data_IF_048672236946
#
_entry.id   IF_048672236946
#
_cell.length_a   1.000
_cell.length_b   1.000
_cell.length_c   1.000
_cell.angle_alpha   90.00
_cell.angle_beta   90.00
_cell.angle_gamma   90.00
#
_symmetry.space_group_name_H-M   'P 1'
#
loop_
_entity.id
_entity.type
_entity.pdbx_description
1 polymer ?
#
# COMPACT_ATOMS: atom_id res chain seq x y z
N UNK A 1 10.46 -9.07 -15.52
CA UNK A 1 10.73 -10.55 -15.56
C UNK A 1 9.74 -11.26 -14.79
N UNK A 2 8.70 -12.08 -15.22
CA UNK A 2 8.07 -12.80 -13.85
C UNK A 2 8.55 -14.53 -14.05
N UNK A 3 7.97 -15.33 -13.08
CA UNK A 3 8.23 -16.74 -12.77
C UNK A 3 7.05 -16.95 -12.34
N UNK A 4 6.46 -18.08 -13.62
CA UNK A 4 5.69 -19.09 -13.30
C UNK A 4 5.79 -20.07 -12.56
N UNK A 5 4.52 -20.22 -11.65
CA UNK A 5 4.69 -22.16 -10.99
C UNK A 5 4.23 -23.36 -12.37
N UNK A 6 3.95 -23.38 -13.15
CA UNK A 6 3.85 -23.75 -14.46
C UNK A 6 4.07 -22.86 -16.45
N UNK A 7 4.52 -23.47 -17.02
CA UNK A 7 4.59 -22.73 -18.25
C UNK A 7 3.34 -22.11 -18.90
N UNK A 8 3.28 -21.13 -18.49
CA UNK A 8 2.00 -20.39 -19.59
C UNK A 8 1.67 -21.05 -20.82
N UNK A 9 0.21 -20.56 -21.36
CA UNK A 9 -0.11 -21.06 -23.19
C UNK A 9 1.26 -21.06 -23.97
N UNK A 10 1.92 -19.90 -23.75
CA UNK A 10 3.25 -19.88 -24.60
C UNK A 10 4.20 -20.86 -24.28
N UNK A 11 4.30 -21.54 -23.47
CA UNK A 11 5.33 -22.24 -23.46
C UNK A 11 6.44 -21.94 -22.32
N UNK A 12 6.31 -20.54 -21.88
CA UNK A 12 7.40 -19.84 -20.92
C UNK A 12 6.99 -20.08 -19.38
N UNK A 13 8.03 -20.66 -19.00
CA UNK A 13 8.26 -20.46 -17.43
C UNK A 13 8.70 -19.45 -17.20
N UNK A 14 9.93 -18.34 -17.61
CA UNK A 14 10.39 -17.18 -17.38
C UNK A 14 9.73 -16.08 -18.26
N UNK A 15 8.72 -15.67 -17.95
CA UNK A 15 8.11 -14.54 -19.17
C UNK A 15 9.15 -12.81 -18.98
N UNK A 16 9.58 -12.64 -19.40
CA UNK A 16 10.32 -11.24 -20.11
C UNK A 16 9.04 -10.42 -20.38
N UNK A 17 9.11 -9.10 -19.72
CA UNK A 17 7.65 -8.19 -20.24
C UNK A 17 8.98 -6.87 -20.39
N UNK A 18 8.35 -5.80 -20.64
CA UNK A 18 8.56 -4.91 -21.13
C UNK A 18 8.94 -4.24 -19.90
N UNK A 19 9.54 -3.24 -19.61
CA UNK A 19 9.47 -2.02 -18.67
C UNK A 19 8.03 -1.14 -19.12
N UNK A 20 7.64 -0.75 -17.84
CA UNK A 20 6.29 0.62 -18.02
C UNK A 20 7.07 1.54 -18.02
N UNK A 21 6.74 2.74 -18.24
CA UNK A 21 7.02 3.94 -17.74
C UNK A 21 6.21 4.77 -16.59
N UNK A 22 7.49 5.70 -15.86
CA UNK A 22 7.06 6.46 -14.74
C UNK A 22 5.23 6.39 -14.74
N UNK A 23 4.54 5.95 -13.93
CA UNK A 23 3.02 6.44 -13.88
C UNK A 23 3.74 7.69 -13.35
N UNK A 24 2.77 8.79 -14.12
CA UNK A 24 2.26 10.61 -13.55
C UNK A 24 1.40 10.66 -12.46
N UNK A 25 0.84 9.63 -11.89
CA UNK A 25 -0.41 9.61 -10.82
C UNK A 25 0.25 8.88 -9.69
N UNK A 26 2.08 8.42 -9.75
CA UNK A 26 2.85 7.94 -8.62
C UNK A 26 2.67 9.11 -7.51
N UNK A 27 2.55 9.15 -6.35
CA UNK A 27 2.35 9.68 -5.31
C UNK A 27 4.15 9.86 -4.96
N UNK A 28 4.95 9.01 -5.46
CA UNK A 28 6.60 8.76 -4.59
C UNK A 28 7.17 9.49 -5.93
N UNK A 29 7.17 9.29 -7.40
CA UNK A 29 7.93 9.62 -7.88
C UNK A 29 7.40 10.35 -9.32
N UNK A 30 6.39 11.10 -9.19
CA UNK A 30 5.70 12.19 -10.39
C UNK A 30 6.72 13.26 -9.91
N UNK A 31 6.31 14.43 -10.98
CA UNK A 31 6.68 15.83 -10.63
C UNK A 31 6.13 16.51 -9.51
N UNK A 32 4.85 16.29 -9.14
CA UNK A 32 3.54 16.55 -8.34
C UNK A 32 3.59 15.56 -7.38
N UNK A 33 3.94 15.90 -6.25
CA UNK A 33 3.82 14.66 -5.17
C UNK A 33 1.99 15.41 -4.64
N UNK A 34 0.86 14.81 -4.71
CA UNK A 34 0.17 15.46 -3.99
C UNK A 34 -0.65 14.44 -4.13
N UNK A 35 -1.57 14.07 -2.93
CA UNK A 35 -2.36 13.22 -2.28
C UNK A 35 -3.54 14.03 -1.63
N UNK A 36 -5.18 12.68 -1.49
CA UNK A 36 -6.00 13.57 -1.22
C UNK A 36 -6.55 12.34 0.30
N UNK A 37 -6.30 12.71 1.40
CA UNK A 37 -6.95 11.38 2.38
C UNK A 37 -8.43 12.13 3.13
N UNK A 38 -9.27 11.35 3.40
CA UNK A 38 -10.12 11.14 2.96
C UNK A 38 -10.23 10.77 5.15
N UNK A 39 -10.75 11.85 6.11
CA UNK A 39 -10.66 11.37 7.58
C UNK A 39 -11.46 12.34 8.23
N UNK A 40 -12.06 12.07 9.31
CA UNK A 40 -12.85 12.46 9.99
C UNK A 40 -11.71 13.48 11.04
N UNK A 41 -11.40 14.70 10.77
CA UNK A 41 -10.80 15.79 11.57
C UNK A 41 -11.03 15.72 13.27
N UNK A 42 -12.17 16.13 13.71
CA UNK A 42 -13.48 16.12 14.63
C UNK A 42 -12.50 14.27 15.76
N UNK A 43 -11.88 13.05 14.47
CA UNK A 43 -11.67 11.82 15.64
C UNK A 43 -10.28 11.63 15.76
N UNK A 44 -9.87 11.60 14.56
CA UNK A 44 -8.17 11.78 14.17
C UNK A 44 -6.82 12.76 14.84
N UNK A 45 -6.41 12.09 15.56
CA UNK A 45 -5.25 13.14 16.79
C UNK A 45 -4.10 13.26 15.42
N UNK A 46 -3.42 13.79 16.23
CA UNK A 46 -1.69 14.08 15.35
C UNK A 46 -0.89 12.79 15.72
N UNK A 47 -1.09 11.80 16.60
CA UNK A 47 -0.10 10.80 16.51
C UNK A 47 -0.96 9.59 15.55
N UNK A 48 -2.27 9.74 15.11
CA UNK A 48 -3.00 8.93 14.41
C UNK A 48 -2.38 9.28 12.92
N UNK A 49 -2.04 10.70 12.88
CA UNK A 49 -1.73 11.33 11.64
C UNK A 49 -0.26 10.92 11.44
N UNK A 50 0.58 11.03 12.71
CA UNK A 50 2.21 10.78 12.55
C UNK A 50 1.96 9.58 11.96
N UNK A 51 1.52 8.45 12.86
CA UNK A 51 1.95 6.94 12.96
C UNK A 51 1.30 6.35 11.89
N UNK A 52 0.24 6.22 11.71
CA UNK A 52 -0.56 5.60 10.78
C UNK A 52 -0.93 6.26 9.30
N UNK A 53 -1.17 7.80 9.18
CA UNK A 53 -0.78 8.56 7.87
C UNK A 53 0.46 8.40 6.82
N UNK A 54 1.31 9.12 7.93
CA UNK A 54 2.39 9.15 7.41
C UNK A 54 3.43 8.85 7.36
N UNK A 55 4.13 8.13 8.65
CA UNK A 55 4.98 7.18 8.74
C UNK A 55 4.87 5.24 8.17
N UNK A 56 3.35 5.25 8.88
CA UNK A 56 2.78 3.70 8.31
C UNK A 56 2.21 3.73 6.60
N UNK A 57 1.11 4.59 6.15
CA UNK A 57 0.42 4.69 5.19
C UNK A 57 1.79 5.40 3.68
N UNK A 58 2.61 6.36 3.85
CA UNK A 58 3.72 7.00 3.10
C UNK A 58 4.68 6.80 3.34
N UNK A 59 5.17 5.59 4.09
CA UNK A 59 6.61 5.24 4.35
C UNK A 59 7.52 6.05 4.63
N UNK A 60 7.27 7.42 5.73
CA UNK A 60 8.10 8.24 5.74
C UNK A 60 8.77 8.15 6.90
N UNK A 61 10.79 8.29 7.74
CA UNK A 61 11.25 8.10 7.94
C UNK A 61 10.81 9.05 9.15
N UNK A 62 10.93 10.26 9.39
CA UNK A 62 11.37 11.50 10.13
C UNK A 62 10.60 12.11 9.51
N UNK A 63 9.00 12.30 9.31
CA UNK A 63 8.47 13.26 8.88
C UNK A 63 8.06 14.51 9.71
N UNK A 64 8.99 15.92 9.30
CA UNK A 64 8.46 17.20 9.52
C UNK A 64 7.22 17.45 8.74
N UNK A 65 5.74 17.93 9.46
CA UNK A 65 4.37 18.38 8.78
C UNK A 65 3.96 19.48 9.58
N UNK A 66 3.94 20.48 8.53
CA UNK A 66 3.31 21.59 8.34
C UNK A 66 1.82 22.21 7.68
N UNK A 67 1.46 23.08 8.30
CA UNK A 67 -0.05 23.94 7.68
C UNK A 67 0.78 24.73 6.91
N UNK A 68 -0.10 24.10 4.98
CA UNK A 68 -0.77 25.58 4.27
C UNK A 68 -1.76 26.66 4.56
N UNK A 69 -1.26 27.06 6.02
CA UNK A 69 -2.23 28.56 6.68
C UNK A 69 -0.94 29.78 5.77
N UNK A 70 -0.23 29.41 5.06
CA UNK A 70 0.42 31.28 5.25
C UNK A 70 1.47 31.44 6.60
N UNK A 71 1.36 30.76 7.40
CA UNK A 71 1.79 31.27 8.94
C UNK A 71 2.75 30.33 9.37
N UNK A 72 2.81 28.96 8.54
CA UNK A 72 3.78 28.02 8.89
C UNK A 72 3.55 27.30 10.35
N UNK A 73 2.42 27.09 10.03
CA UNK A 73 2.34 26.24 11.84
C UNK A 73 2.95 24.86 11.64
N UNK A 74 3.77 24.58 12.20
CA UNK A 74 4.37 23.12 12.66
C UNK A 74 3.17 22.75 13.25
N UNK A 75 2.91 21.15 12.90
CA UNK A 75 1.67 19.98 13.36
C UNK A 75 2.70 18.84 14.53
N UNK A 76 3.64 18.62 13.39
CA UNK A 76 4.82 17.83 13.75
C UNK A 76 5.77 17.87 13.33
N UNK A 77 6.86 18.06 14.05
CA UNK A 77 8.48 18.65 14.14
C UNK A 77 9.39 17.62 13.94
N UNK A 78 10.63 17.61 13.00
CA UNK A 78 11.65 16.49 13.17
C UNK A 78 11.73 15.68 14.09
N UNK A 79 12.11 16.71 15.55
CA UNK A 79 12.78 16.17 16.41
C UNK A 79 11.42 15.57 17.55
N UNK A 80 11.37 14.11 18.17
CA UNK A 80 10.83 13.38 18.75
C UNK A 80 10.96 13.62 20.44
N UNK A 81 9.92 14.59 20.81
CA UNK A 81 9.73 14.63 21.87
C UNK A 81 8.98 16.17 22.24
N UNK A 82 8.97 17.29 21.24
CA UNK A 82 8.64 18.61 20.86
C UNK A 82 7.16 18.35 20.99
N UNK A 83 6.36 17.58 20.25
CA UNK A 83 4.73 17.60 20.29
C UNK A 83 4.23 16.20 20.80
N UNK A 84 4.60 15.87 22.03
CA UNK A 84 3.93 14.67 23.07
C UNK A 84 2.86 15.29 23.61
N UNK A 85 2.83 16.49 24.17
CA UNK A 85 1.49 17.66 24.35
C UNK A 85 0.50 17.84 23.60
N UNK A 86 1.00 17.52 22.10
CA UNK A 86 -0.24 17.46 20.92
C UNK A 86 -0.35 16.07 20.39
N UNK A 87 -0.28 15.46 20.42
CA UNK A 87 -0.53 13.68 19.80
C UNK A 87 -1.71 13.19 20.48
N UNK A 88 -2.21 13.87 21.74
CA UNK A 88 -3.34 13.60 22.02
C UNK A 88 -4.76 14.50 21.40
N UNK A 89 -4.50 15.77 20.83
CA UNK A 89 -5.24 16.18 20.16
C UNK A 89 -5.77 16.29 18.81
N UNK A 90 -6.81 16.84 18.79
CA UNK A 90 -7.78 16.33 17.65
C UNK A 90 -6.95 17.25 16.24
N UNK A 91 -7.35 16.94 14.81
CA UNK A 91 -6.38 17.71 14.00
C UNK A 91 -7.44 19.06 13.77
N UNK A 92 -9.24 18.90 14.54
CA UNK A 92 -9.70 20.26 14.29
C UNK A 92 -9.14 21.36 15.10
N UNK A 93 -8.42 20.63 16.39
CA UNK A 93 -8.14 22.05 17.35
C UNK A 93 -7.08 22.88 16.77
N UNK A 94 -6.12 22.59 15.75
CA UNK A 94 -5.37 23.17 15.02
C UNK A 94 -6.01 23.79 14.02
N UNK A 95 -7.14 24.05 13.45
CA UNK A 95 -7.96 24.70 12.67
C UNK A 95 -8.00 23.93 11.29
N UNK A 96 -7.39 22.35 11.02
CA UNK A 96 -7.57 21.59 10.06
C UNK A 96 -8.64 21.49 9.83
N UNK A 97 -9.31 21.63 8.48
CA UNK A 97 -10.98 21.06 8.33
C UNK A 97 -10.45 20.82 6.58
N UNK A 98 -12.14 20.79 6.03
CA UNK A 98 -12.19 20.45 4.93
C UNK A 98 -11.50 21.36 3.70
N UNK A 99 -10.39 20.70 3.07
CA UNK A 99 -9.93 21.49 2.05
C UNK A 99 -8.33 22.08 3.00
N UNK A 100 -7.93 21.78 3.60
CA UNK A 100 -6.80 22.20 4.66
C UNK A 100 -5.93 21.56 3.95
N UNK A 101 -4.54 22.39 3.10
CA UNK A 101 -3.88 21.53 2.96
C UNK A 101 -2.34 21.25 3.55
N UNK A 102 -1.72 20.41 4.00
CA UNK A 102 -0.29 20.05 4.72
C UNK A 102 0.49 19.53 4.43
N UNK A 103 1.60 19.99 4.38
CA UNK A 103 3.24 19.52 3.24
C UNK A 103 3.83 18.82 4.28
N UNK A 104 4.01 17.58 4.21
CA UNK A 104 5.21 16.71 5.07
C UNK A 104 6.17 16.91 3.78
N UNK A 105 7.66 17.15 5.03
CA UNK A 105 8.72 17.10 4.64
C UNK A 105 9.67 15.61 5.03
N UNK A 106 10.19 15.02 4.64
CA UNK A 106 11.39 13.99 4.85
C UNK A 106 12.44 14.52 4.60
N UNK A 107 13.49 15.23 5.53
CA UNK A 107 14.86 15.04 4.95
C UNK A 107 15.90 14.01 5.09
N UNK A 108 15.54 12.98 5.55
CA UNK A 108 16.65 11.55 5.51
C UNK A 108 15.90 11.11 3.92
N UNK A 109 15.16 11.06 3.43
CA UNK A 109 14.29 10.55 2.19
C UNK A 109 14.55 11.99 0.95
N UNK A 110 14.78 12.77 1.06
CA UNK A 110 15.14 13.98 0.39
C UNK A 110 13.53 14.12 -0.44
N UNK A 111 12.69 13.79 0.21
CA UNK A 111 10.76 13.85 0.25
C UNK A 111 9.87 14.55 0.43
N UNK A 112 9.62 15.28 -0.29
CA UNK A 112 8.38 16.61 0.00
C UNK A 112 7.13 16.41 -0.65
N UNK A 113 6.08 16.02 -0.05
CA UNK A 113 4.79 15.72 -0.91
C UNK A 113 3.50 16.59 0.12
N UNK A 114 2.19 16.99 -0.70
CA UNK A 114 1.31 17.78 -0.09
C UNK A 114 0.09 17.16 -0.11
N UNK A 115 -0.26 17.14 1.13
CA UNK A 115 -1.48 16.31 2.06
C UNK A 115 -2.85 17.22 1.52
N UNK A 116 -3.89 17.03 0.67
CA UNK A 116 -5.23 17.44 1.07
C UNK A 116 -6.23 16.52 2.00
N UNK A 117 -6.59 17.65 2.77
CA UNK A 117 -7.74 16.71 4.21
C UNK A 117 -9.09 17.19 3.19
N UNK A 118 -9.55 15.56 2.82
CA UNK A 118 -10.60 15.99 2.60
C UNK A 118 -11.60 15.05 3.56
N UNK A 119 -13.10 16.27 4.37
CA UNK A 119 -13.50 16.03 5.96
C UNK A 119 -14.31 14.77 5.62
N UNK A 120 -14.48 14.21 6.03
CA UNK A 120 -15.38 12.83 6.00
C UNK A 120 -15.74 12.40 7.63
N UNK A 121 -17.35 12.16 7.17
CA UNK A 121 -17.93 11.83 8.92
C UNK A 121 -18.51 10.14 8.26
N UNK A 122 -18.68 10.08 7.37
CA UNK A 122 -19.30 8.56 6.75
C UNK A 122 -18.65 7.63 6.45
N UNK A 123 -17.16 8.12 6.91
CA UNK A 123 -16.29 6.77 6.87
C UNK A 123 -17.00 5.57 7.36
N UNK A 124 -16.63 4.22 6.69
CA UNK A 124 -16.83 2.92 7.43
C UNK A 124 -16.46 2.79 8.87
N UNK A 125 -17.51 1.86 9.61
CA UNK A 125 -16.97 1.13 10.59
C UNK A 125 -15.41 1.30 10.65
N UNK A 126 -14.66 1.07 11.70
CA UNK A 126 -13.28 0.65 12.41
C UNK A 126 -12.74 1.31 10.82
N UNK A 127 -12.41 2.36 10.00
CA UNK A 127 -11.48 2.72 9.08
C UNK A 127 -11.65 4.51 9.72
N UNK A 128 -10.72 4.35 9.68
CA UNK A 128 -10.00 6.14 10.31
C UNK A 128 -9.79 6.75 9.36
N UNK A 129 -9.00 6.21 8.46
CA UNK A 129 -8.80 7.14 6.89
C UNK A 129 -8.94 6.57 5.75
N UNK A 130 -9.09 6.79 4.50
CA UNK A 130 -8.59 6.60 3.31
C UNK A 130 -8.16 7.46 2.33
N UNK A 131 -7.06 6.40 1.67
CA UNK A 131 -6.33 7.53 0.49
C UNK A 131 -7.29 7.99 -0.87
N UNK A 132 -7.40 8.68 -1.38
CA UNK A 132 -8.11 8.83 -2.76
C UNK A 132 -7.46 8.95 -4.14
N UNK A 133 -8.07 7.69 -5.16
CA UNK A 133 -6.97 7.36 -5.81
C UNK A 133 -6.12 5.61 -5.43
N UNK A 134 -5.85 4.90 -4.36
CA UNK A 134 -5.01 4.11 -3.95
C UNK A 134 -6.03 3.08 -3.80
N UNK A 135 -7.63 3.18 -4.74
CA UNK A 135 -8.13 1.88 -4.71
C UNK A 135 -7.61 1.28 -6.26
N UNK A 136 -7.52 0.30 -6.46
CA UNK A 136 -6.75 -0.29 -7.14
C UNK A 136 -7.79 -0.51 -8.85
N UNK A 137 -7.60 0.50 -9.83
CA UNK A 137 -7.70 0.41 -10.97
C UNK A 137 -7.70 -0.83 -11.36
N UNK A 138 -8.74 -1.23 -12.29
CA UNK A 138 -9.28 -2.57 -12.42
C UNK A 138 -8.34 -3.31 -14.00
N UNK A 139 -6.99 -3.59 -13.75
CA UNK A 139 -6.03 -3.46 -14.90
C UNK A 139 -6.59 -4.89 -16.02
N UNK A 140 -7.73 -4.54 -16.50
CA UNK A 140 -7.92 -5.10 -17.51
C UNK A 140 -6.84 -4.92 -18.37
N UNK A 141 -6.68 -5.97 -19.35
CA UNK A 141 -5.38 -6.26 -20.16
C UNK A 141 -5.56 -5.58 -21.46
N UNK A 142 -4.64 -4.18 -21.40
CA UNK A 142 -4.83 -3.05 -22.34
C UNK A 142 -4.20 -3.74 -23.12
N UNK A 143 -4.44 -4.14 -24.67
CA UNK A 143 -3.87 -4.87 -26.36
C UNK A 143 -2.77 -3.94 -26.14
N UNK A 144 -1.68 -4.50 -26.36
CA UNK A 144 -0.43 -4.05 -27.16
C UNK A 144 -0.61 -3.33 -28.42
N UNK A 145 -0.65 -2.58 -29.29
CA UNK A 145 -0.21 -2.63 -30.88
C UNK A 145 1.48 -2.30 -31.15
N UNK A 146 1.56 -3.36 -32.03
CA UNK A 146 3.30 -3.25 -32.48
C UNK A 146 3.87 -2.24 -33.06
N UNK A 147 5.06 -1.93 -32.81
CA UNK A 147 6.15 -1.07 -32.86
C UNK A 147 7.42 -1.81 -33.38
N UNK A 148 7.47 -1.91 -34.39
CA UNK A 148 8.73 -3.45 -34.70
C UNK A 148 10.04 -2.81 -34.61
N UNK A 149 11.16 -3.49 -34.45
CA UNK A 149 12.84 -3.95 -34.82
C UNK A 149 13.56 -2.65 -34.43
N UNK A 150 14.57 -3.25 -34.20
CA UNK A 150 15.99 -3.49 -34.16
C UNK A 150 16.78 -4.71 -32.96
N UNK A 151 17.74 -5.20 -34.08
CA UNK A 151 18.62 -6.24 -32.97
C UNK A 151 19.55 -6.02 -33.74
N UNK A 152 20.91 -6.14 -32.68
CA UNK A 152 22.05 -5.79 -32.98
C UNK A 152 23.09 -6.84 -31.54
N UNK A 153 23.56 -7.81 -31.72
CA UNK A 153 24.34 -8.39 -30.52
C UNK A 153 25.96 -7.97 -31.02
N UNK A 154 26.23 -7.60 -29.80
CA UNK A 154 27.96 -7.37 -29.35
C UNK A 154 28.23 -8.27 -28.13
N UNK A 155 29.16 -9.00 -28.88
CA UNK A 155 29.69 -10.18 -27.70
C UNK A 155 31.84 -9.91 -27.17
N UNK A 156 31.68 -9.90 -26.53
CA UNK A 156 33.18 -10.03 -25.81
C UNK A 156 33.45 -10.25 -24.43
N UNK A 157 34.69 -11.50 -24.59
CA UNK A 157 35.07 -11.82 -23.20
C UNK A 157 36.28 -11.28 -22.34
N UNK A 158 36.35 -10.60 -21.60
CA UNK A 158 37.51 -9.76 -21.23
C UNK A 158 37.86 -10.40 -19.88
N UNK A 159 38.12 -11.37 -19.72
CA UNK A 159 38.76 -11.64 -18.26
C UNK A 159 40.26 -12.02 -17.94
N UNK A 160 40.83 -11.07 -16.67
CA UNK A 160 41.85 -11.45 -16.07
C UNK A 160 42.02 -10.84 -14.71
N UNK A 161 42.74 -10.92 -13.94
CA UNK A 161 42.79 -10.48 -12.54
C UNK A 161 43.51 -9.32 -12.17
N UNK A 162 43.58 -8.76 -10.86
CA UNK A 162 44.46 -8.20 -10.61
C UNK A 162 44.12 -8.03 -9.10
N UNK A 163 45.52 -8.03 -8.34
CA UNK A 163 45.41 -8.72 -6.83
C UNK A 163 45.66 -7.03 -6.02
N UNK A 164 44.95 -7.01 -4.81
CA UNK A 164 45.10 -6.42 -4.30
C UNK A 164 44.66 -6.94 -2.42
N UNK A 165 45.52 -6.74 -1.29
CA UNK A 165 45.47 -7.20 0.07
C UNK A 165 44.58 -6.15 0.53
N UNK A 166 43.35 -7.78 1.24
CA UNK A 166 42.92 -6.91 2.42
C UNK A 166 43.33 -7.04 3.61
N UNK A 167 43.27 -6.06 4.69
CA UNK A 167 43.88 -5.97 5.62
C UNK A 167 42.78 -5.50 6.95
N UNK A 168 42.04 -6.05 7.59
CA UNK A 168 41.31 -5.58 9.10
C UNK A 168 39.89 -5.44 8.62
N UNK A 169 38.78 -5.77 9.24
CA UNK A 169 39.05 -6.65 10.61
C UNK A 169 37.08 -6.87 10.73
N UNK A 170 37.34 -7.92 11.87
CA UNK A 170 36.49 -8.02 13.11
C UNK A 170 36.09 -9.22 13.22
N UNK A 171 36.25 -9.58 14.17
CA UNK A 171 35.56 -11.41 14.97
C UNK A 171 34.17 -11.40 15.38
N UNK A 172 33.74 -12.94 14.42
CA UNK A 172 32.27 -13.61 15.26
C UNK A 172 32.76 -14.73 15.64
N UNK A 173 33.24 -14.49 16.65
CA UNK A 173 33.00 -15.65 17.44
C UNK A 173 31.80 -16.98 17.42
N UNK A 174 31.25 -18.04 17.13
CA UNK A 174 30.40 -18.90 17.06
C UNK A 174 30.73 -19.76 18.20
N UNK A 175 29.07 -19.46 19.28
CA UNK A 175 29.34 -19.98 20.59
C UNK A 175 28.05 -20.95 20.66
N UNK A 176 27.63 -22.08 20.09
CA UNK A 176 26.86 -23.16 19.86
C UNK A 176 26.69 -23.32 21.44
N UNK A 177 25.69 -23.29 22.58
CA UNK A 177 25.48 -24.03 23.54
C UNK A 177 24.11 -24.28 23.78
N UNK A 178 23.61 -25.01 24.07
CA UNK A 178 22.10 -26.00 24.79
C UNK A 178 20.95 -26.01 24.17
N UNK A 179 20.57 -27.23 23.64
CA UNK A 179 19.19 -27.47 24.15
C UNK A 179 18.94 -28.69 25.30
N UNK A 180 17.63 -29.38 25.07
CA UNK A 180 17.15 -30.29 25.57
C UNK A 180 16.51 -30.42 27.08
N UNK A 181 14.94 -29.70 27.51
CA UNK A 181 13.96 -29.67 28.43
C UNK A 181 14.65 -30.42 29.72
N UNK A 182 13.24 -30.84 30.46
CA UNK A 182 12.32 -31.39 30.36
C UNK A 182 11.00 -31.06 30.71
N UNK A 183 9.46 -31.26 30.49
CA UNK A 183 8.32 -31.20 31.38
C UNK A 183 7.40 -30.36 31.63
N UNK A 184 6.41 -30.40 32.10
CA UNK A 184 5.12 -30.61 32.34
C UNK A 184 3.58 -29.85 32.22
N UNK A 185 2.28 -30.10 32.15
CA UNK A 185 1.47 -31.37 31.50
C UNK A 185 0.18 -31.33 31.60
N UNK A 186 -0.28 -32.26 30.92
CA UNK A 186 -2.22 -32.01 31.08
C UNK A 186 -3.13 -31.52 30.30
N UNK A 187 -4.20 -31.10 30.06
CA UNK A 187 -5.09 -32.30 29.55
C UNK A 187 -6.60 -31.59 29.01
N UNK A 188 -7.41 -32.41 28.40
CA UNK A 188 -8.55 -31.71 28.30
C UNK A 188 -9.31 -31.99 26.97
N UNK A 189 -10.23 -32.60 26.37
CA UNK A 189 -11.01 -32.82 25.55
C UNK A 189 -12.19 -32.07 25.72
N UNK A 190 -13.17 -31.55 24.63
CA UNK A 190 -14.35 -31.83 23.81
C UNK A 190 -14.98 -30.96 22.81
N UNK A 191 -15.14 -32.07 21.82
CA UNK A 191 -15.75 -31.87 20.18
C UNK A 191 -16.96 -32.46 20.42
N UNK A 192 -18.00 -31.67 19.69
CA UNK A 192 -19.52 -31.67 20.53
C UNK A 192 -20.57 -30.59 19.34
N UNK A 193 -21.68 -31.49 18.61
CA UNK A 193 -21.72 -31.79 17.07
C UNK A 193 -23.41 -31.61 17.26
N UNK A 194 -23.62 -31.06 15.70
CA UNK A 194 -25.00 -31.64 15.21
C UNK A 194 -26.26 -30.83 15.96
N UNK A 195 -26.54 -29.52 14.98
CA UNK A 195 -27.91 -30.05 13.87
C UNK A 195 -29.35 -29.91 14.56
N UNK A 196 -29.96 -28.72 14.13
CA UNK A 196 -31.38 -29.36 13.55
C UNK A 196 -31.87 -27.91 12.95
N UNK A 197 -32.11 -27.72 11.63
CA UNK A 197 -32.65 -27.25 10.04
C UNK A 197 -34.00 -26.08 11.03
N UNK A 198 -34.22 -25.13 10.43
CA UNK A 198 -35.64 -25.65 9.26
C UNK A 198 -35.01 -24.65 8.27
N UNK A 199 -35.82 -24.91 7.05
CA UNK A 199 -35.47 -24.65 5.67
C UNK A 199 -36.88 -24.44 5.34
N UNK A 200 -37.40 -23.83 4.42
CA UNK A 200 -38.38 -23.20 3.55
C UNK A 200 -39.01 -21.52 3.78
N UNK A 201 -39.24 -20.88 3.00
CA UNK A 201 -39.87 -21.43 1.57
C UNK A 201 -38.78 -20.43 0.28
N UNK A 202 -39.34 -21.13 -0.70
CA UNK A 202 -38.26 -20.25 -2.18
C UNK A 202 -39.81 -19.83 -2.86
N UNK A 203 -39.74 -18.51 -2.80
CA UNK A 203 -40.72 -18.13 -3.69
C UNK A 203 -39.82 -16.59 -4.73
N UNK A 204 -40.53 -16.16 -6.05
CA UNK A 204 -39.53 -14.86 -6.59
C UNK A 204 -38.77 -15.65 -7.69
N UNK A 205 -38.66 -17.25 -8.15
CA UNK A 205 -37.56 -16.72 -9.43
C UNK A 205 -38.34 -17.12 -10.85
N UNK A 206 -39.77 -16.41 -10.69
CA UNK A 206 -40.23 -16.19 -12.05
C UNK A 206 -41.04 -15.10 -12.19
N UNK A 207 -39.94 -14.02 -12.67
CA UNK A 207 -41.14 -12.70 -13.64
C UNK A 207 -39.84 -11.53 -14.06
N UNK A 208 -39.14 -11.64 -15.56
CA UNK A 208 -38.83 -10.81 -15.91
C UNK A 208 -38.26 -11.14 -17.31
N UNK A 209 -39.16 -11.75 -18.17
CA UNK A 209 -38.91 -12.07 -19.39
C UNK A 209 -38.88 -11.24 -20.76
N UNK A 210 -39.18 -9.84 -19.63
CA UNK A 210 -39.55 -8.85 -20.72
C UNK A 210 -38.33 -7.59 -19.80
N UNK A 211 -37.96 -6.97 -20.75
CA UNK A 211 -38.10 -6.26 -22.20
C UNK A 211 -36.43 -6.09 -22.95
N UNK A 212 -36.80 -5.83 -23.94
CA UNK A 212 -35.57 -5.29 -24.56
C UNK A 212 -35.04 -4.02 -24.66
N UNK A 213 -34.05 -3.53 -23.48
CA UNK A 213 -33.60 -1.89 -23.50
C UNK A 213 -32.54 -2.36 -23.30
N UNK A 214 -31.57 -1.26 -24.30
CA UNK A 214 -30.26 -1.83 -24.31
C UNK A 214 -29.54 -0.79 -23.02
N UNK A 215 -29.54 -1.10 -21.90
CA UNK A 215 -28.32 -0.70 -21.15
C UNK A 215 -27.06 -1.20 -21.96
N UNK A 216 -25.95 -0.59 -22.01
CA UNK A 216 -24.88 -0.67 -22.31
C UNK A 216 -23.88 -1.02 -20.83
N UNK A 217 -24.19 -2.28 -20.16
CA UNK A 217 -23.41 -2.57 -19.09
C UNK A 217 -22.15 -3.08 -19.75
N UNK A 218 -20.57 -1.86 -20.04
CA UNK A 218 -19.20 -2.12 -20.49
C UNK A 218 -18.78 -3.21 -19.53
N UNK A 219 -19.32 -3.41 -18.16
CA UNK A 219 -18.70 -3.95 -17.50
C UNK A 219 -18.82 -5.63 -16.80
N UNK A 220 -19.37 -6.02 -17.99
CA UNK A 220 -20.39 -7.35 -18.00
C UNK A 220 -19.35 -8.33 -18.33
N UNK A 221 -18.73 -8.72 -16.77
CA UNK A 221 -17.50 -9.81 -16.99
C UNK A 221 -18.08 -11.10 -16.53
N UNK A 222 -18.62 -12.07 -17.46
CA UNK A 222 -19.54 -13.33 -17.20
C UNK A 222 -18.06 -14.32 -16.85
N UNK A 223 -17.76 -14.97 -15.88
CA UNK A 223 -16.94 -16.11 -15.21
C UNK A 223 -17.84 -17.12 -16.09
N UNK A 224 -17.03 -18.04 -16.91
CA UNK A 224 -17.03 -19.28 -17.33
C UNK A 224 -15.83 -20.03 -16.97
N UNK A 225 -15.99 -21.30 -16.91
CA UNK A 225 -15.41 -22.26 -16.72
C UNK A 225 -14.98 -23.28 -17.43
#
# INVERSE_FOLDING_TARGET
MFLNKQPNPRKKFLVPCSLDPPNSNCYVCASRLEVTVRLNVRKVTVLTLQDKIVKEKFAMLAPDVQTEDGKGSILIPPEEGETEANNTKKLSDFGIRNGSRLQADDFLQDYTFLINILHSEGLRKDVEFEVVGDAPEKVGPKQAEDAAKSITNGSDNGAQPSTSTAQKQDDVLIVDSNEEGPSNSADGREDDKACKRKLEETEGASANRSRLEQVEDLDDVIGLD
#
